data_IF_282482688212
#
_entry.id   IF_282482688212
#
_cell.length_a   1.000
_cell.length_b   1.000
_cell.length_c   1.000
_cell.angle_alpha   90.00
_cell.angle_beta   90.00
_cell.angle_gamma   90.00
#
_symmetry.space_group_name_H-M   'P 1'
#
loop_
_entity.id
_entity.type
_entity.pdbx_description
1 polymer ?
#
# COMPACT_ATOMS: atom_id res chain seq x y z
N UNK A 1 7.41 10.32 17.49
CA UNK A 1 6.09 11.28 17.11
C UNK A 1 4.99 9.90 16.91
N UNK A 2 3.43 10.36 17.74
CA UNK A 2 2.56 9.61 17.20
C UNK A 2 2.32 8.91 16.22
N UNK A 3 2.70 9.87 14.93
CA UNK A 3 3.07 9.23 13.44
C UNK A 3 4.04 8.16 13.76
N UNK A 4 4.88 7.72 13.66
CA UNK A 4 5.70 6.63 13.80
C UNK A 4 5.19 5.10 14.77
N UNK A 5 4.03 5.69 16.17
CA UNK A 5 3.50 4.24 16.70
C UNK A 5 2.31 3.88 15.68
N UNK A 6 1.59 5.06 15.05
CA UNK A 6 0.76 4.55 14.14
C UNK A 6 1.46 3.22 13.10
N UNK A 7 2.62 3.78 12.61
CA UNK A 7 3.38 3.55 11.40
C UNK A 7 3.51 2.06 12.04
N UNK A 8 4.05 1.85 13.25
CA UNK A 8 4.48 0.62 14.08
C UNK A 8 3.11 -0.19 13.70
N UNK A 9 2.19 0.12 14.49
CA UNK A 9 0.76 -0.68 14.48
C UNK A 9 -0.17 -1.51 13.11
N UNK A 10 0.35 -0.84 11.89
CA UNK A 10 0.12 -1.18 10.39
C UNK A 10 1.16 -1.75 10.19
N UNK A 11 2.38 -1.85 10.52
CA UNK A 11 3.55 -2.57 10.05
C UNK A 11 3.31 -4.18 11.07
N UNK A 12 3.37 -4.35 12.07
CA UNK A 12 2.67 -4.81 13.11
C UNK A 12 1.73 -5.89 12.50
N UNK A 13 0.83 -5.32 11.88
CA UNK A 13 -0.40 -6.29 10.92
C UNK A 13 0.03 -6.76 9.78
N UNK A 14 1.17 -5.96 8.87
CA UNK A 14 1.83 -6.28 8.14
C UNK A 14 2.41 -7.59 8.32
N UNK A 15 3.38 -7.68 8.98
CA UNK A 15 4.06 -8.94 9.87
C UNK A 15 3.51 -9.93 10.25
N UNK A 16 2.48 -10.23 10.20
CA UNK A 16 1.18 -11.41 10.72
C UNK A 16 1.27 -11.13 12.07
N UNK A 17 1.57 -9.69 12.67
CA UNK A 17 1.86 -9.94 14.03
C UNK A 17 0.26 -10.34 14.86
N UNK A 18 -0.08 -10.23 16.46
CA UNK A 18 -1.12 -10.56 16.66
C UNK A 18 -1.26 -8.77 17.70
N UNK A 19 -2.37 -8.50 17.57
CA UNK A 19 -2.70 -7.05 18.12
C UNK A 19 -2.41 -6.73 19.78
N UNK A 20 -2.46 -7.82 20.40
CA UNK A 20 -1.60 -7.72 21.83
C UNK A 20 0.03 -7.98 21.81
N UNK A 21 0.40 -8.10 20.76
CA UNK A 21 1.98 -7.62 20.77
C UNK A 21 2.46 -5.80 20.82
N UNK A 22 1.16 -5.36 21.20
CA UNK A 22 1.32 -3.23 21.64
C UNK A 22 2.17 -3.59 22.80
N UNK A 23 3.49 -2.50 22.47
CA UNK A 23 4.27 -2.28 23.55
C UNK A 23 3.77 -1.19 24.52
N UNK A 24 2.69 -0.42 24.47
CA UNK A 24 2.55 0.82 24.99
C UNK A 24 1.59 0.25 25.84
N UNK A 25 1.62 1.30 27.18
CA UNK A 25 1.02 1.06 28.52
C UNK A 25 -1.11 1.32 27.93
N UNK A 26 -1.70 0.78 28.98
CA UNK A 26 -3.22 0.79 28.62
C UNK A 26 -4.00 2.06 28.46
N UNK A 27 -3.43 2.88 29.41
CA UNK A 27 -4.26 4.24 29.22
C UNK A 27 -3.49 5.66 28.17
N UNK A 28 -1.75 4.78 27.85
CA UNK A 28 -0.91 5.74 27.16
C UNK A 28 -1.98 5.99 25.09
N UNK A 29 -1.92 7.20 25.18
CA UNK A 29 -2.22 7.95 23.93
C UNK A 29 -1.47 7.24 22.80
N UNK A 30 -0.24 6.95 22.87
CA UNK A 30 0.88 5.79 22.31
C UNK A 30 -0.23 4.40 21.84
N UNK A 31 -1.00 4.00 23.01
CA UNK A 31 -1.59 2.48 22.85
C UNK A 31 -2.86 3.03 21.55
N UNK A 32 -3.80 3.78 21.72
CA UNK A 32 -4.56 4.07 20.64
C UNK A 32 -4.29 4.26 19.26
N UNK A 33 -2.83 5.40 19.35
CA UNK A 33 -2.04 5.76 18.35
C UNK A 33 -1.45 4.02 17.59
N UNK A 34 -1.57 3.52 18.36
CA UNK A 34 -0.25 1.79 17.53
C UNK A 34 -1.70 0.97 17.19
N UNK A 35 -3.25 0.98 17.80
CA UNK A 35 -3.90 0.25 17.67
C UNK A 35 -4.88 0.96 15.95
N UNK A 36 -4.98 2.40 16.00
CA UNK A 36 -5.04 3.29 15.01
C UNK A 36 -4.74 2.82 13.55
N UNK A 37 -3.23 2.63 13.46
CA UNK A 37 -2.13 1.89 12.47
C UNK A 37 -2.14 0.33 12.82
N UNK A 38 -2.98 -0.14 13.43
CA UNK A 38 -3.39 -1.76 13.63
C UNK A 38 -4.46 -2.41 13.38
N UNK A 39 -5.53 -1.61 13.13
CA UNK A 39 -6.74 -1.67 12.75
C UNK A 39 -7.27 -1.28 11.13
N UNK A 40 -6.11 -0.40 10.72
CA UNK A 40 -6.08 0.06 9.46
C UNK A 40 -6.94 1.26 9.40
N UNK A 41 -7.72 1.41 10.11
CA UNK A 41 -8.73 2.71 9.60
C UNK A 41 -8.22 4.11 9.60
N UNK A 42 -6.96 4.45 9.07
CA UNK A 42 -6.82 5.92 8.73
C UNK A 42 -5.43 5.71 7.80
N UNK A 43 -4.80 4.37 7.43
CA UNK A 43 -3.88 4.40 6.91
C UNK A 43 -3.34 3.29 5.98
N UNK A 44 -4.50 2.96 5.40
CA UNK A 44 -3.93 1.67 4.34
C UNK A 44 -2.69 2.80 3.33
N UNK A 45 -1.85 2.69 3.01
CA UNK A 45 -0.41 3.32 2.99
C UNK A 45 -1.02 3.12 1.40
N UNK A 46 -1.29 3.97 0.83
CA UNK A 46 -1.55 4.57 -0.53
C UNK A 46 -1.83 3.46 -1.64
N UNK A 47 -2.60 2.70 -1.47
CA UNK A 47 -2.23 1.46 -3.13
C UNK A 47 -1.48 2.05 -4.20
N UNK A 48 -0.63 1.10 -4.04
CA UNK A 48 1.04 1.28 -4.46
C UNK A 48 0.54 1.65 -6.12
N UNK A 49 0.45 3.06 -6.67
CA UNK A 49 0.22 3.38 -7.73
C UNK A 49 1.16 3.33 -8.35
N UNK A 50 1.21 2.45 -9.18
CA UNK A 50 2.47 2.33 -10.30
C UNK A 50 2.90 3.32 -10.73
N UNK A 51 3.74 3.74 -10.94
CA UNK A 51 4.42 4.93 -11.40
C UNK A 51 4.44 5.11 -13.06
N UNK A 52 3.64 5.86 -13.36
CA UNK A 52 3.23 5.92 -14.82
C UNK A 52 4.63 5.70 -15.79
N UNK A 53 5.36 5.70 -15.89
CA UNK A 53 6.27 5.09 -16.93
C UNK A 53 6.07 3.34 -16.19
N UNK A 54 5.57 2.82 -15.77
CA UNK A 54 5.12 1.14 -15.57
C UNK A 54 4.20 0.80 -16.23
N UNK A 55 2.86 1.66 -16.10
CA UNK A 55 1.62 1.39 -16.63
C UNK A 55 1.42 2.32 -18.24
N UNK A 56 2.36 2.83 -18.50
CA UNK A 56 2.97 3.07 -20.33
C UNK A 56 3.37 1.68 -21.12
N UNK A 57 3.38 0.80 -20.96
CA UNK A 57 4.59 -0.47 -21.06
C UNK A 57 3.24 -1.48 -21.48
N UNK A 58 1.88 -1.03 -22.10
CA UNK A 58 0.89 -1.94 -22.78
C UNK A 58 2.04 -2.09 -24.20
N UNK A 59 2.11 -3.49 -24.30
CA UNK A 59 2.40 -3.40 -26.02
C UNK A 59 1.54 -3.56 -26.64
N UNK A 60 1.65 -2.32 -27.66
CA UNK A 60 0.51 -2.35 -28.72
C UNK A 60 1.39 -3.19 -29.84
N UNK A 61 0.93 -4.75 -29.63
CA UNK A 61 1.23 -5.29 -30.40
C UNK A 61 -0.27 -5.78 -31.41
N UNK A 62 -0.21 -4.88 -32.95
CA UNK A 62 -0.56 -5.47 -33.71
C UNK A 62 -0.06 -4.76 -35.12
N UNK A 63 1.15 -6.10 -35.36
CA UNK A 63 1.46 -5.69 -37.15
C UNK A 63 0.49 -5.46 -37.95
N UNK A 64 0.45 -4.08 -38.91
CA UNK A 64 -0.53 -4.11 -39.82
C UNK A 64 0.18 -3.37 -41.05
N UNK A 65 1.05 -4.25 -41.33
CA UNK A 65 1.47 -3.97 -42.72
C UNK A 65 1.33 -5.24 -43.92
N UNK A 66 -0.23 -4.80 -44.10
CA UNK A 66 -0.50 -5.18 -45.59
C UNK A 66 -0.85 -4.34 -46.16
N UNK A 67 0.11 -4.45 -47.31
CA UNK A 67 0.13 -3.80 -48.44
C UNK A 67 -0.59 -3.92 -49.54
N UNK A 68 -1.72 -2.64 -49.84
CA UNK A 68 -2.65 -2.57 -50.72
C UNK A 68 -1.61 -2.86 -51.85
N UNK A 69 -1.67 -3.88 -52.27
CA UNK A 69 -1.82 -4.45 -54.29
C UNK A 69 -3.03 -4.08 -54.86
N UNK A 70 -2.77 -2.63 -55.62
CA UNK A 70 -3.53 -2.34 -56.65
C UNK A 70 -3.30 -2.84 -57.98
N UNK A 71 -4.32 -3.37 -58.29
CA UNK A 71 -4.35 -3.41 -60.10
C UNK A 71 -3.40 -3.71 -60.95
#
# INVERSE_FOLDING_TARGET
MLMDVIMQGSRARALGRPRDACPHPADSRERRAWYEGYDGSTWDFAERVPHPAVTARSPATRNGAVEPTLV
#
